data_IF_331904919081
#
_entry.id   IF_331904919081
#
_cell.length_a   1.000
_cell.length_b   1.000
_cell.length_c   1.000
_cell.angle_alpha   90.00
_cell.angle_beta   90.00
_cell.angle_gamma   90.00
#
_symmetry.space_group_name_H-M   'P 1'
#
loop_
_entity.id
_entity.type
_entity.pdbx_description
1 polymer ?
#
# COMPACT_ATOMS: atom_id res chain seq x y z
N UNK A 1 0.51 22.71 4.75
CA UNK A 1 -0.05 23.35 4.51
C UNK A 1 0.73 24.38 3.15
N UNK A 2 0.65 24.56 2.19
CA UNK A 2 1.94 25.59 1.24
C UNK A 2 1.04 26.42 0.12
N UNK A 3 1.44 27.46 -0.13
CA UNK A 3 0.98 28.20 -1.31
C UNK A 3 1.70 27.26 -2.54
N UNK A 4 0.93 26.94 -3.79
CA UNK A 4 1.29 26.38 -5.09
C UNK A 4 2.25 26.77 -5.79
N UNK A 5 3.23 26.19 -6.03
CA UNK A 5 4.28 26.93 -6.76
C UNK A 5 4.05 27.00 -8.19
N UNK A 6 4.39 27.82 -8.66
CA UNK A 6 4.28 28.24 -10.44
C UNK A 6 4.50 26.82 -11.16
N UNK A 7 3.74 26.75 -11.97
CA UNK A 7 3.70 25.99 -12.92
C UNK A 7 3.15 24.45 -12.17
N UNK A 8 3.04 24.19 -10.96
CA UNK A 8 2.76 22.94 -10.26
C UNK A 8 1.33 22.77 -10.65
N UNK A 9 0.56 21.59 -10.76
CA UNK A 9 -0.96 21.40 -10.94
C UNK A 9 -1.05 20.55 -9.30
N UNK A 10 -2.71 20.65 -9.03
CA UNK A 10 -3.25 20.38 -7.76
C UNK A 10 -3.90 19.09 -8.23
N UNK A 11 -4.12 18.32 -7.39
CA UNK A 11 -4.51 17.09 -7.48
C UNK A 11 -5.96 16.82 -6.96
N UNK A 12 -7.31 17.14 -7.65
CA UNK A 12 -8.19 16.57 -6.11
C UNK A 12 -8.44 15.23 -5.91
N UNK A 13 -9.28 15.62 -5.05
CA UNK A 13 -9.61 14.19 -3.92
C UNK A 13 -11.23 14.22 -3.88
N UNK A 14 -11.57 13.07 -3.15
CA UNK A 14 -12.99 13.10 -2.81
C UNK A 14 -12.57 12.16 -1.76
N UNK A 15 -13.53 12.29 -0.68
CA UNK A 15 -14.14 11.58 0.47
C UNK A 15 -15.11 10.47 -0.07
N UNK A 16 -14.54 9.45 0.56
CA UNK A 16 -15.43 7.91 0.46
C UNK A 16 -15.95 7.39 2.10
N UNK A 17 -17.49 7.67 1.95
CA UNK A 17 -17.49 6.95 3.07
C UNK A 17 -18.23 5.49 3.02
N UNK A 18 -18.21 4.78 3.71
CA UNK A 18 -18.80 3.35 3.94
C UNK A 18 -19.03 2.86 5.19
N UNK A 19 -20.49 2.69 5.45
CA UNK A 19 -21.26 1.69 6.28
C UNK A 19 -20.68 0.22 6.46
N UNK A 20 -19.77 -0.03 7.02
CA UNK A 20 -20.09 -1.64 7.82
C UNK A 20 -20.77 -1.87 8.83
N UNK A 21 -22.03 -3.09 8.43
CA UNK A 21 -22.50 -3.79 9.38
C UNK A 21 -22.10 -4.97 9.68
N UNK A 22 -21.79 -5.56 10.83
CA UNK A 22 -21.11 -6.58 11.38
C UNK A 22 -22.09 -7.14 12.24
N UNK A 23 -22.63 -8.05 11.24
CA UNK A 23 -23.81 -8.58 11.65
C UNK A 23 -24.98 -7.64 11.82
N UNK A 24 -26.33 -8.00 13.20
CA UNK A 24 -26.87 -7.18 13.96
C UNK A 24 -27.04 -6.38 14.79
N UNK A 25 -25.58 -6.00 14.87
CA UNK A 25 -25.55 -5.14 16.26
C UNK A 25 -24.10 -4.08 16.31
N UNK A 26 -23.56 -3.77 15.04
CA UNK A 26 -22.37 -2.49 15.12
C UNK A 26 -21.95 -2.08 13.61
N UNK A 27 -22.61 -0.56 13.76
CA UNK A 27 -22.41 -0.11 12.73
C UNK A 27 -21.12 0.62 12.46
N UNK A 28 -20.17 0.14 11.65
CA UNK A 28 -18.77 1.11 11.76
C UNK A 28 -18.69 2.25 10.36
N UNK A 29 -18.27 3.06 10.82
CA UNK A 29 -18.34 4.24 9.61
C UNK A 29 -16.95 4.53 9.32
N UNK A 30 -16.69 3.82 8.04
CA UNK A 30 -15.36 3.55 7.51
C UNK A 30 -15.11 5.27 6.19
N UNK A 31 -14.28 6.26 6.68
CA UNK A 31 -14.07 7.03 5.85
C UNK A 31 -12.29 6.89 5.24
N UNK A 32 -12.53 7.13 3.98
CA UNK A 32 -11.51 6.94 3.49
C UNK A 32 -10.92 8.44 2.09
N UNK A 33 -9.82 9.24 2.82
CA UNK A 33 -9.58 10.68 1.56
C UNK A 33 -8.68 9.87 0.36
N UNK A 34 -9.63 10.13 -0.99
CA UNK A 34 -8.72 9.01 -1.98
C UNK A 34 -8.09 10.56 -3.39
N UNK A 35 -7.12 10.76 -3.47
CA UNK A 35 -6.82 11.26 -4.93
C UNK A 35 -7.57 11.06 -5.89
N UNK A 36 -7.58 11.91 -6.73
CA UNK A 36 -8.11 11.39 -8.14
C UNK A 36 -7.41 11.57 -9.38
N UNK A 37 -6.28 10.40 -9.01
CA UNK A 37 -4.92 10.14 -9.77
C UNK A 37 -5.06 9.73 -11.33
N UNK A 38 -6.42 9.61 -11.52
CA UNK A 38 -6.43 9.67 -13.14
C UNK A 38 -5.62 10.76 -13.88
N UNK A 39 -5.99 11.99 -13.27
CA UNK A 39 -5.66 13.24 -13.14
C UNK A 39 -3.86 13.35 -13.55
N UNK A 40 -3.13 12.22 -13.01
CA UNK A 40 -1.78 12.69 -12.79
C UNK A 40 -1.19 12.05 -14.31
N UNK A 41 -0.20 13.24 -14.76
CA UNK A 41 0.95 12.41 -15.79
C UNK A 41 2.02 11.94 -15.80
N UNK A 42 2.21 10.92 -16.83
CA UNK A 42 3.29 10.54 -16.39
C UNK A 42 4.71 11.49 -16.58
N UNK A 43 5.80 11.56 -15.84
CA UNK A 43 7.33 12.31 -15.90
C UNK A 43 6.98 13.56 -15.49
N UNK A 44 5.86 13.99 -14.89
CA UNK A 44 5.24 15.03 -14.01
C UNK A 44 5.10 14.65 -12.39
N UNK A 45 3.69 14.02 -12.88
CA UNK A 45 3.01 13.21 -11.44
C UNK A 45 3.51 12.08 -10.64
N UNK A 46 4.82 11.53 -11.71
CA UNK A 46 5.35 10.01 -11.37
C UNK A 46 6.00 9.54 -12.25
N UNK A 47 7.01 8.84 -11.85
CA UNK A 47 7.80 8.22 -12.91
C UNK A 47 7.26 7.02 -13.52
N UNK A 48 7.18 5.85 -12.26
CA UNK A 48 6.54 4.66 -12.60
C UNK A 48 5.41 3.84 -11.82
N UNK A 49 4.32 3.31 -11.91
CA UNK A 49 3.54 2.69 -11.56
C UNK A 49 3.50 1.44 -11.09
N UNK A 50 4.60 0.42 -11.91
CA UNK A 50 4.67 -1.17 -11.40
C UNK A 50 4.83 -1.39 -10.41
N UNK A 51 3.80 -2.39 -10.24
CA UNK A 51 4.24 -3.34 -8.69
C UNK A 51 4.16 -4.55 -8.65
N UNK A 52 4.59 -5.31 -8.59
CA UNK A 52 5.32 -6.93 -8.57
C UNK A 52 3.60 -7.44 -7.76
N UNK A 53 2.75 -8.09 -8.45
CA UNK A 53 1.75 -8.91 -8.12
C UNK A 53 1.74 -10.30 -7.54
N UNK A 54 1.72 -10.85 -6.63
CA UNK A 54 1.76 -12.34 -6.32
C UNK A 54 1.51 -13.25 -7.58
N UNK A 55 1.92 -14.24 -8.26
CA UNK A 55 1.38 -15.19 -9.34
C UNK A 55 0.36 -15.91 -8.26
N UNK A 56 -0.56 -16.62 -9.44
CA UNK A 56 -1.62 -17.66 -8.71
C UNK A 56 -0.30 -18.81 -8.64
N UNK A 57 -0.10 -18.97 -9.56
CA UNK A 57 0.89 -20.34 -9.72
C UNK A 57 2.17 -20.25 -8.16
N UNK A 58 2.53 -19.27 -7.97
CA UNK A 58 3.09 -19.11 -6.51
C UNK A 58 2.18 -19.40 -5.30
N UNK A 59 1.17 -18.70 -5.18
CA UNK A 59 0.25 -19.16 -3.65
C UNK A 59 -0.52 -20.84 -4.36
N UNK A 60 -0.18 -21.05 -5.41
CA UNK A 60 -0.85 -22.67 -5.57
C UNK A 60 0.30 -23.46 -4.63
N UNK A 61 2.03 -23.67 -5.15
CA UNK A 61 2.74 -23.91 -4.48
C UNK A 61 2.75 -24.02 -3.35
N UNK A 62 2.82 -22.35 -2.39
CA UNK A 62 2.97 -22.07 -1.16
C UNK A 62 1.73 -23.22 -0.44
N UNK A 63 0.40 -23.06 -0.89
CA UNK A 63 -0.55 -23.62 -0.41
C UNK A 63 -0.13 -25.19 -0.31
N UNK A 64 -0.21 -25.48 -1.45
CA UNK A 64 0.96 -27.05 -1.44
C UNK A 64 1.81 -27.43 -0.63
N UNK A 65 3.00 -26.56 -0.44
CA UNK A 65 4.07 -27.32 0.41
C UNK A 65 3.44 -26.65 2.17
N UNK A 66 2.58 -25.88 2.63
CA UNK A 66 1.47 -25.83 3.78
C UNK A 66 0.65 -27.07 3.94
N UNK A 67 -0.18 -27.76 2.83
CA UNK A 67 -0.84 -28.91 2.72
C UNK A 67 0.41 -30.04 3.36
N UNK A 68 1.40 -30.02 2.59
CA UNK A 68 2.12 -31.09 2.58
C UNK A 68 3.42 -31.12 3.90
N UNK A 69 3.45 -29.99 4.03
CA UNK A 69 4.67 -30.08 5.05
C UNK A 69 3.92 -30.08 6.67
N UNK A 70 2.38 -29.75 6.64
CA UNK A 70 1.54 -29.59 7.97
C UNK A 70 2.15 -28.03 8.54
N UNK A 71 2.22 -27.25 7.22
CA UNK A 71 2.43 -25.74 7.95
C UNK A 71 1.28 -24.93 8.82
N UNK A 72 1.63 -23.82 9.87
CA UNK A 72 0.64 -23.03 10.12
C UNK A 72 0.68 -22.16 9.38
N UNK A 73 -0.50 -21.31 8.68
CA UNK A 73 -1.34 -20.68 7.82
C UNK A 73 -1.60 -19.08 8.51
N UNK A 74 -0.89 -17.89 8.76
CA UNK A 74 -1.28 -16.70 8.99
C UNK A 74 -1.95 -16.00 7.57
N UNK A 75 -3.03 -14.86 7.97
CA UNK A 75 -3.66 -14.10 7.11
C UNK A 75 -3.39 -12.64 8.48
N UNK A 76 -2.66 -11.97 7.76
CA UNK A 76 -2.31 -10.68 8.23
C UNK A 76 -2.61 -9.04 7.46
N UNK A 77 -3.65 -8.04 8.11
CA UNK A 77 -3.77 -7.38 7.21
C UNK A 77 -3.29 -5.73 7.60
N UNK A 78 -2.65 -5.40 6.51
CA UNK A 78 -1.60 -4.03 7.08
C UNK A 78 -2.90 -2.71 6.92
N UNK A 79 -2.72 -2.58 8.04
CA UNK A 79 -3.89 -0.88 8.41
C UNK A 79 -2.83 -0.10 7.60
N UNK A 80 -3.69 0.88 6.95
CA UNK A 80 -3.33 1.79 6.21
C UNK A 80 -2.12 1.87 5.09
N UNK A 81 -2.06 0.70 4.23
CA UNK A 81 -1.02 0.28 3.39
C UNK A 81 -0.27 1.55 2.77
N UNK A 82 -0.81 2.12 2.34
CA UNK A 82 -0.28 2.66 0.85
C UNK A 82 0.15 4.40 1.97
N UNK A 83 0.02 4.92 3.51
CA UNK A 83 0.40 6.17 4.02
C UNK A 83 1.98 5.67 4.23
N UNK A 84 1.96 4.01 4.17
CA UNK A 84 3.38 4.10 4.78
C UNK A 84 4.69 4.26 3.40
N UNK A 85 4.22 4.08 2.36
CA UNK A 85 4.95 4.68 0.88
C UNK A 85 5.35 5.80 1.18
N UNK A 86 6.10 6.53 0.83
CA UNK A 86 7.22 7.75 0.87
C UNK A 86 7.26 7.79 -0.72
N UNK A 87 6.98 9.38 -0.74
CA UNK A 87 7.04 10.26 -1.98
C UNK A 87 8.28 10.67 -2.47
N UNK A 88 8.55 10.77 -3.47
CA UNK A 88 9.85 11.51 -3.93
C UNK A 88 9.33 12.61 -4.74
N UNK A 89 7.98 12.45 -5.07
CA UNK A 89 7.55 13.46 -6.51
C UNK A 89 7.23 14.57 -5.24
N UNK A 90 7.35 15.70 -5.94
CA UNK A 90 6.20 16.71 -5.35
C UNK A 90 4.81 16.63 -5.45
N UNK A 91 4.03 16.13 -4.81
CA UNK A 91 2.47 16.35 -5.13
C UNK A 91 1.88 16.95 -4.19
N UNK A 92 0.86 18.03 -5.24
CA UNK A 92 -0.30 18.62 -4.18
C UNK A 92 -1.52 18.36 -4.55
N UNK A 93 -2.15 18.26 -3.65
CA UNK A 93 -3.31 17.91 -3.42
C UNK A 93 -4.69 19.14 -2.52
N UNK A 94 -5.76 19.31 -3.05
CA UNK A 94 -6.59 20.37 -3.10
C UNK A 94 -7.09 20.12 -1.08
N UNK A 95 -7.91 20.70 -1.15
CA UNK A 95 -8.47 20.86 0.41
C UNK A 95 -9.63 19.59 0.21
N UNK A 96 -9.87 18.93 1.26
CA UNK A 96 -10.97 18.07 0.86
C UNK A 96 -12.34 18.62 0.94
N UNK A 97 -14.08 18.09 0.53
CA UNK A 97 -15.02 19.01 0.11
C UNK A 97 -15.01 19.14 2.14
N UNK A 98 -15.59 20.06 2.09
CA UNK A 98 -16.42 20.23 3.36
C UNK A 98 -15.19 20.30 4.43
N UNK A 99 -13.74 20.97 4.12
CA UNK A 99 -12.45 20.87 4.85
C UNK A 99 -11.78 21.98 4.60
N UNK A 100 -12.44 23.06 3.79
CA UNK A 100 -11.69 24.17 3.71
C UNK A 100 -11.18 25.13 4.91
N UNK A 101 -9.82 25.65 5.31
CA UNK A 101 -9.61 26.17 6.51
C UNK A 101 -9.48 27.67 5.91
N UNK A 102 -10.76 28.28 6.76
CA UNK A 102 -10.80 29.62 6.65
C UNK A 102 -9.40 30.46 6.79
N UNK A 103 -9.40 31.75 5.94
CA UNK A 103 -8.28 32.68 5.65
C UNK A 103 -6.88 31.52 5.05
N UNK A 104 -7.35 30.30 4.01
CA UNK A 104 -6.12 29.30 3.93
C UNK A 104 -6.69 28.98 2.96
N UNK A 105 -8.05 29.61 2.30
CA UNK A 105 -8.58 28.48 1.07
C UNK A 105 -7.89 28.29 -0.23
N UNK A 106 -6.94 29.20 -0.42
CA UNK A 106 -5.72 29.51 -1.43
C UNK A 106 -4.80 28.56 -1.60
N UNK A 107 -4.53 28.04 -0.21
CA UNK A 107 -3.03 26.89 0.26
C UNK A 107 -3.29 25.55 -0.46
N UNK A 108 -2.60 24.87 -0.43
CA UNK A 108 -2.92 23.17 -0.65
C UNK A 108 -1.97 22.57 0.03
N UNK A 109 -2.40 21.30 0.20
CA UNK A 109 -1.81 20.15 0.85
C UNK A 109 -0.26 19.71 0.04
N UNK A 110 0.76 20.15 0.34
CA UNK A 110 2.00 19.04 -0.35
C UNK A 110 2.01 17.53 0.93
N UNK A 111 1.73 16.93 -0.26
CA UNK A 111 2.28 15.52 0.29
C UNK A 111 3.22 14.91 0.35
N UNK A 112 3.28 14.25 1.82
CA UNK A 112 4.79 13.68 2.09
C UNK A 112 5.10 12.26 2.12
N UNK A 113 3.55 11.72 2.00
CA UNK A 113 3.40 10.31 1.91
C UNK A 113 2.52 10.17 1.13
N UNK A 114 2.71 8.45 0.45
CA UNK A 114 1.35 8.25 -0.42
C UNK A 114 0.63 8.16 -0.04
N UNK A 115 -0.90 7.96 -1.09
CA UNK A 115 -2.09 8.25 -0.17
C UNK A 115 -3.19 8.06 -1.36
N UNK A 116 -4.25 6.78 -0.31
CA UNK A 116 -4.91 6.25 -1.53
C UNK A 116 -5.91 6.83 -2.97
N UNK A 117 -5.23 6.12 -4.26
CA UNK A 117 -5.86 6.80 -5.80
C UNK A 117 -4.49 7.49 -6.43
N UNK A 118 -3.19 7.78 -5.81
CA UNK A 118 -1.95 7.85 -6.35
C UNK A 118 -2.00 6.60 -7.29
N UNK A 119 -1.01 7.18 -8.55
CA UNK A 119 -0.94 6.13 -9.54
C UNK A 119 0.67 4.90 -8.96
N UNK A 120 1.42 5.91 -7.83
CA UNK A 120 2.74 5.43 -7.91
C UNK A 120 2.49 4.54 -6.55
N UNK A 121 1.13 4.70 -5.80
CA UNK A 121 0.53 4.29 -4.33
C UNK A 121 1.04 2.90 -4.09
N UNK A 122 0.81 1.79 -4.80
CA UNK A 122 0.96 0.56 -4.78
C UNK A 122 2.50 0.11 -4.58
N UNK A 123 3.09 0.80 -5.50
CA UNK A 123 4.80 0.65 -6.09
C UNK A 123 5.38 1.34 -4.68
N UNK A 124 5.07 2.64 -4.23
CA UNK A 124 5.52 2.84 -3.12
C UNK A 124 4.99 1.43 -1.76
N UNK A 125 4.30 1.42 -1.63
CA UNK A 125 4.11 0.56 -0.83
C UNK A 125 5.10 -0.78 -0.78
N UNK A 126 4.88 -1.29 -2.36
CA UNK A 126 5.82 -2.36 -2.54
C UNK A 126 7.30 -2.51 -1.74
N UNK A 127 7.97 -1.11 -2.39
CA UNK A 127 8.98 -1.01 -1.94
C UNK A 127 9.56 -0.63 -0.75
N UNK A 128 8.72 -0.18 0.14
CA UNK A 128 8.44 0.09 1.82
C UNK A 128 8.77 -1.42 2.06
N UNK A 129 7.61 -2.20 1.83
CA UNK A 129 7.44 -3.26 2.43
C UNK A 129 8.63 -4.49 2.06
N UNK A 130 9.36 -4.65 1.01
CA UNK A 130 10.50 -4.90 -0.06
C UNK A 130 11.32 -4.80 1.07
N UNK A 131 12.25 -3.30 1.43
CA UNK A 131 13.17 -2.59 2.01
C UNK A 131 12.70 -3.38 3.79
N UNK A 132 11.79 -3.21 4.40
CA UNK A 132 11.10 -4.08 5.31
C UNK A 132 11.67 -5.58 5.28
N UNK A 133 11.19 -6.41 4.51
CA UNK A 133 11.65 -8.14 4.59
C UNK A 133 13.20 -8.45 4.25
N UNK A 134 13.86 -6.86 3.53
CA UNK A 134 15.24 -7.46 3.28
C UNK A 134 16.06 -7.05 4.49
N UNK A 135 15.52 -6.14 5.27
CA UNK A 135 16.14 -5.52 6.69
C UNK A 135 15.93 -6.94 7.95
N UNK A 136 15.25 -7.84 7.39
CA UNK A 136 14.68 -8.87 8.44
C UNK A 136 15.35 -9.95 8.21
N UNK A 137 16.17 -9.67 7.06
CA UNK A 137 17.06 -11.40 6.90
C UNK A 137 15.67 -12.20 6.12
N UNK A 138 14.65 -11.41 5.77
CA UNK A 138 14.14 -12.22 4.64
C UNK A 138 14.50 -12.11 2.97
N UNK A 139 14.83 -13.10 2.19
CA UNK A 139 15.12 -13.02 0.93
C UNK A 139 13.63 -12.83 -0.23
N UNK A 140 14.06 -12.43 -0.81
CA UNK A 140 13.07 -12.71 -2.05
C UNK A 140 13.22 -13.42 -2.80
N UNK A 141 12.70 -14.76 -3.54
CA UNK A 141 12.39 -15.78 -4.58
C UNK A 141 12.94 -15.17 -5.58
N UNK A 142 13.64 -16.22 -6.37
CA UNK A 142 13.39 -15.67 -7.68
C UNK A 142 12.74 -15.82 -8.86
N UNK A 143 11.75 -16.87 -8.53
CA UNK A 143 10.54 -17.29 -9.21
C UNK A 143 9.17 -16.18 -9.36
N UNK A 144 9.31 -15.52 -7.81
CA UNK A 144 8.17 -14.76 -7.50
C UNK A 144 8.75 -13.36 -6.69
N UNK A 145 8.74 -12.54 -7.04
CA UNK A 145 9.24 -11.14 -5.81
C UNK A 145 8.17 -10.87 -4.97
N UNK A 146 6.97 -11.04 -5.25
CA UNK A 146 6.12 -11.34 -3.82
C UNK A 146 6.24 -12.23 -2.98
N UNK A 147 6.84 -13.20 -3.05
CA UNK A 147 6.97 -14.25 -2.00
C UNK A 147 8.80 -14.14 -1.95
N UNK A 148 8.77 -14.34 -0.31
CA UNK A 148 10.10 -14.34 0.73
C UNK A 148 9.94 -15.37 1.28
N UNK A 149 11.04 -15.58 1.78
CA UNK A 149 11.22 -17.06 2.38
C UNK A 149 12.65 -16.36 3.28
N UNK A 150 12.61 -17.21 4.86
CA UNK A 150 13.58 -16.97 5.81
C UNK A 150 13.69 -18.20 6.22
N UNK A 151 14.70 -18.78 6.40
CA UNK A 151 15.53 -20.08 7.29
C UNK A 151 15.74 -19.53 8.67
N UNK A 152 15.47 -20.23 10.23
CA UNK A 152 15.90 -19.50 11.05
C UNK A 152 17.05 -21.11 11.29
N UNK A 153 17.87 -20.66 12.27
CA UNK A 153 18.53 -21.67 12.61
C UNK A 153 18.30 -22.99 13.38
N UNK A 154 17.14 -23.05 13.53
CA UNK A 154 15.96 -24.26 14.27
C UNK A 154 15.66 -25.06 13.01
N UNK A 155 15.94 -24.84 11.99
CA UNK A 155 15.97 -25.96 10.37
C UNK A 155 13.79 -25.09 10.24
N UNK A 156 13.41 -24.19 11.14
CA UNK A 156 12.17 -23.97 10.81
C UNK A 156 12.18 -22.76 9.55
N UNK A 157 11.19 -22.36 8.89
CA UNK A 157 10.80 -21.71 7.70
C UNK A 157 9.73 -21.00 7.67
N UNK A 158 9.43 -19.39 6.83
CA UNK A 158 8.49 -19.07 7.42
C UNK A 158 8.56 -18.75 5.76
N UNK A 159 7.38 -18.21 4.91
CA UNK A 159 7.01 -18.08 3.57
C UNK A 159 5.91 -16.39 3.12
N UNK A 160 6.29 -15.33 4.25
CA UNK A 160 5.60 -14.46 3.77
C UNK A 160 5.47 -14.44 2.17
N UNK A 161 3.82 -13.93 2.08
CA UNK A 161 3.39 -13.40 0.28
C UNK A 161 3.20 -12.00 0.22
N UNK A 162 3.61 -10.59 -0.52
CA UNK A 162 2.93 -9.76 -0.16
C UNK A 162 1.64 -9.67 -1.55
N UNK A 163 0.89 -8.71 -0.92
CA UNK A 163 -0.52 -8.41 -1.78
C UNK A 163 -1.74 -9.29 -0.97
N UNK A 164 -1.36 -10.77 -0.67
CA UNK A 164 -2.14 -11.11 0.20
C UNK A 164 -2.06 -11.69 1.55
N UNK A 165 -0.77 -11.07 2.31
CA UNK A 165 -0.25 -11.05 3.19
C UNK A 165 -0.82 -12.46 4.26
N UNK A 166 -0.03 -13.56 3.29
CA UNK A 166 0.35 -15.02 4.21
C UNK A 166 1.28 -15.41 4.63
N UNK A 167 1.07 -15.49 5.85
CA UNK A 167 2.63 -15.89 6.68
C UNK A 167 2.25 -17.91 6.81
N UNK A 168 3.38 -18.42 5.75
CA UNK A 168 3.28 -19.85 6.35
C UNK A 168 4.86 -20.18 7.61
N UNK A 169 4.55 -20.89 8.09
CA UNK A 169 5.50 -21.04 9.67
C UNK A 169 5.64 -22.66 9.97
N UNK A 170 6.33 -23.20 10.42
CA UNK A 170 6.71 -24.40 10.66
C UNK A 170 7.01 -24.15 12.55
#
# INVERSE_FOLDING_TARGET
MVELPKGKKVLRNKLIFKLKKDGDKLVKYKARLVVKGFSQKQWIDFDEIFSPVVKMSSIQVVLGLVASLDLELEQLDVKTTFFHGDLKEEIYMDHPEGFKVKGKERMVYKLKKSLYGLKQAPREWYKKFDSFMMGHEYMRTNADHCVYVRKFPNGKFVFPMVNLLFFCYM
#
